data_IF_340816887260
#
_entry.id   IF_340816887260
#
_cell.length_a   1.000
_cell.length_b   1.000
_cell.length_c   1.000
_cell.angle_alpha   90.00
_cell.angle_beta   90.00
_cell.angle_gamma   90.00
#
_symmetry.space_group_name_H-M   'P 1'
#
loop_
_entity.id
_entity.type
_entity.pdbx_description
1 polymer ?
#
# COMPACT_ATOMS: atom_id res chain seq x y z
N UNK A 1 -35.88 -31.81 43.76
CA UNK A 1 -34.57 -30.96 43.25
C UNK A 1 -33.47 -32.16 43.24
N UNK A 2 -33.26 -31.72 42.02
CA UNK A 2 -32.04 -32.32 41.32
C UNK A 2 -32.01 -31.71 39.80
N UNK A 3 -31.74 -30.95 39.50
CA UNK A 3 -31.74 -30.56 38.03
C UNK A 3 -30.28 -30.95 38.05
N UNK A 4 -30.24 -31.68 37.22
CA UNK A 4 -29.52 -32.13 36.45
C UNK A 4 -28.41 -31.50 35.12
N UNK A 5 -27.10 -30.75 35.95
CA UNK A 5 -26.58 -29.93 34.63
C UNK A 5 -25.86 -30.64 33.70
N UNK A 6 -26.80 -30.31 32.52
CA UNK A 6 -26.18 -30.71 31.41
C UNK A 6 -24.87 -30.17 30.94
N UNK A 7 -23.78 -30.89 31.13
CA UNK A 7 -21.94 -31.22 30.47
C UNK A 7 -22.05 -30.85 29.71
N UNK A 8 -22.30 -29.83 28.81
CA UNK A 8 -21.92 -29.20 27.61
C UNK A 8 -19.90 -30.04 27.44
N UNK A 9 -19.99 -31.30 26.91
CA UNK A 9 -18.82 -31.91 26.49
C UNK A 9 -18.21 -30.46 25.49
N UNK A 10 -17.26 -29.94 26.05
CA UNK A 10 -15.90 -28.88 24.59
C UNK A 10 -15.87 -30.29 23.86
N UNK A 11 -15.80 -30.02 22.74
CA UNK A 11 -15.04 -30.90 21.63
C UNK A 11 -14.00 -30.49 22.04
N UNK A 12 -12.66 -31.33 22.24
CA UNK A 12 -11.13 -30.69 22.19
C UNK A 12 -10.89 -30.15 20.64
N UNK A 13 -10.01 -28.62 20.75
CA UNK A 13 -9.76 -27.99 19.70
C UNK A 13 -8.67 -28.53 19.18
N UNK A 14 -8.96 -29.05 17.36
CA UNK A 14 -8.20 -29.30 16.59
C UNK A 14 -7.05 -28.55 16.38
N UNK A 15 -5.78 -29.31 16.22
CA UNK A 15 -4.69 -28.11 15.95
C UNK A 15 -4.57 -27.85 13.95
N UNK A 16 -4.47 -26.73 13.76
CA UNK A 16 -4.96 -26.43 12.57
C UNK A 16 -3.25 -25.88 11.99
N UNK A 17 -2.91 -26.06 11.12
CA UNK A 17 -1.29 -25.26 10.85
C UNK A 17 -1.67 -25.26 9.36
N UNK A 18 -1.34 -23.92 9.43
CA UNK A 18 -1.13 -23.34 7.44
C UNK A 18 -0.52 -22.19 7.29
N UNK A 19 0.57 -21.72 6.59
CA UNK A 19 0.97 -20.98 6.43
C UNK A 19 0.28 -19.67 5.18
N UNK A 20 0.24 -18.54 5.17
CA UNK A 20 0.39 -17.55 4.31
C UNK A 20 1.39 -17.69 3.46
N UNK A 21 0.74 -17.90 2.03
CA UNK A 21 1.66 -17.67 0.64
C UNK A 21 1.49 -16.28 0.19
N UNK A 22 2.02 -15.23 0.38
CA UNK A 22 1.56 -13.90 -0.32
C UNK A 22 1.22 -14.00 -1.85
N UNK A 23 1.95 -14.80 -2.61
CA UNK A 23 1.49 -15.08 -3.90
C UNK A 23 0.53 -16.30 -4.36
N UNK A 24 -0.09 -16.77 -3.51
CA UNK A 24 -1.23 -17.51 -3.54
C UNK A 24 -2.25 -17.61 -2.27
N UNK A 25 -2.56 -16.48 -1.82
CA UNK A 25 -3.30 -15.96 -0.41
C UNK A 25 -5.10 -17.40 -0.51
N UNK A 26 -5.27 -17.44 -1.88
CA UNK A 26 -6.05 -18.24 -1.97
C UNK A 26 -5.67 -19.99 -1.51
N UNK A 27 -4.75 -19.97 -1.79
CA UNK A 27 -4.40 -21.64 -1.25
C UNK A 27 -4.08 -21.84 0.55
N UNK A 28 -4.13 -20.58 0.83
CA UNK A 28 -4.39 -20.59 2.65
C UNK A 28 -6.13 -20.66 3.00
N UNK A 29 -6.73 -19.91 1.84
CA UNK A 29 -8.20 -20.13 2.25
C UNK A 29 -8.79 -21.89 1.44
N UNK A 30 -8.35 -22.09 1.10
CA UNK A 30 -8.80 -23.78 0.25
C UNK A 30 -8.20 -24.13 1.62
N UNK A 31 -7.32 -24.57 2.15
CA UNK A 31 -6.53 -25.35 2.89
C UNK A 31 -7.69 -25.00 4.55
N UNK A 32 -8.00 -24.38 4.80
CA UNK A 32 -8.60 -23.67 5.54
C UNK A 32 -10.39 -24.25 5.36
N UNK A 33 -10.38 -24.29 4.06
CA UNK A 33 -11.79 -24.68 3.61
C UNK A 33 -11.78 -26.51 3.92
N UNK A 34 -10.78 -27.01 3.83
CA UNK A 34 -10.40 -28.50 3.42
C UNK A 34 -10.68 -29.21 5.05
N UNK A 35 -9.81 -28.24 5.93
CA UNK A 35 -9.82 -28.57 6.91
C UNK A 35 -11.02 -28.27 7.97
N UNK A 36 -12.07 -27.24 7.38
CA UNK A 36 -12.90 -27.46 7.97
C UNK A 36 -14.18 -27.99 7.35
N UNK A 37 -14.19 -28.84 6.52
CA UNK A 37 -15.03 -29.45 5.46
C UNK A 37 -14.66 -31.26 6.03
N UNK A 38 -13.29 -30.94 6.43
CA UNK A 38 -12.92 -32.91 7.03
C UNK A 38 -13.18 -32.63 8.69
N UNK A 39 -13.24 -31.80 9.45
CA UNK A 39 -13.17 -31.39 10.98
C UNK A 39 -14.68 -31.14 11.16
N UNK A 40 -15.68 -30.27 10.22
CA UNK A 40 -17.28 -29.62 10.58
C UNK A 40 -17.79 -29.70 9.43
N UNK A 41 -18.79 -30.00 9.81
CA UNK A 41 -20.32 -30.25 8.65
C UNK A 41 -20.76 -28.59 8.14
N UNK A 42 -20.07 -27.86 8.53
CA UNK A 42 -20.43 -26.31 8.45
C UNK A 42 -20.24 -26.40 6.73
N UNK A 43 -19.64 -26.85 5.65
CA UNK A 43 -19.18 -26.47 4.47
C UNK A 43 -20.82 -27.44 3.94
N UNK A 44 -21.07 -28.25 4.67
CA UNK A 44 -21.88 -29.13 3.93
C UNK A 44 -23.67 -28.33 4.15
N UNK A 45 -24.00 -27.42 4.67
CA UNK A 45 -25.07 -26.60 5.26
C UNK A 45 -25.51 -25.89 3.91
N UNK A 46 -26.62 -25.22 3.07
CA UNK A 46 -26.93 -24.65 2.20
C UNK A 46 -27.05 -22.82 2.67
N UNK A 47 -26.24 -23.02 3.90
CA UNK A 47 -26.21 -21.21 4.45
C UNK A 47 -24.80 -21.18 3.93
N UNK A 48 -23.69 -21.70 4.12
CA UNK A 48 -22.57 -22.21 4.15
C UNK A 48 -21.37 -20.76 3.28
N UNK A 49 -22.10 -21.23 1.76
CA UNK A 49 -21.67 -19.84 1.30
C UNK A 49 -21.94 -18.64 1.40
N UNK A 50 -23.15 -18.33 1.63
CA UNK A 50 -23.66 -16.90 2.36
C UNK A 50 -23.05 -16.81 3.59
N UNK A 51 -23.09 -17.41 4.17
CA UNK A 51 -22.26 -17.21 5.84
C UNK A 51 -20.76 -17.01 5.38
N UNK A 52 -20.39 -17.33 4.64
CA UNK A 52 -18.97 -16.81 4.51
C UNK A 52 -18.91 -15.73 3.60
N UNK A 53 -19.54 -16.02 2.94
CA UNK A 53 -19.41 -14.67 1.81
C UNK A 53 -19.98 -13.15 3.03
N UNK A 54 -20.94 -13.57 3.98
CA UNK A 54 -21.39 -12.46 4.91
C UNK A 54 -20.12 -12.11 5.41
N UNK A 55 -19.08 -13.01 5.91
CA UNK A 55 -17.87 -13.03 6.78
C UNK A 55 -16.89 -11.86 6.03
N UNK A 56 -16.28 -12.38 4.89
CA UNK A 56 -15.86 -11.78 4.16
C UNK A 56 -16.18 -10.08 3.75
N UNK A 57 -17.94 -9.77 3.53
CA UNK A 57 -18.04 -8.66 3.45
C UNK A 57 -17.69 -8.06 4.73
N UNK A 58 -18.33 -8.43 5.88
CA UNK A 58 -18.13 -8.05 7.05
C UNK A 58 -16.44 -7.39 7.06
N UNK A 59 -15.52 -8.22 7.08
CA UNK A 59 -14.38 -8.26 7.35
C UNK A 59 -13.59 -6.73 6.58
N UNK A 60 -14.53 -6.85 5.21
CA UNK A 60 -13.62 -5.98 4.43
C UNK A 60 -14.38 -4.77 3.98
N UNK A 61 -15.78 -4.37 4.62
CA UNK A 61 -16.06 -3.35 5.77
C UNK A 61 -15.68 -2.83 6.96
N UNK A 62 -15.33 -3.46 7.70
CA UNK A 62 -14.19 -3.03 9.27
C UNK A 62 -13.13 -2.20 8.52
N UNK A 63 -12.64 -3.18 7.43
CA UNK A 63 -11.32 -2.21 7.01
C UNK A 63 -11.56 -0.74 6.52
N UNK A 64 -12.42 -1.04 5.51
CA UNK A 64 -12.84 0.21 5.16
C UNK A 64 -13.25 1.44 5.80
N UNK A 65 -13.47 0.86 7.48
CA UNK A 65 -14.36 2.02 8.52
C UNK A 65 -13.24 2.18 8.88
N UNK A 66 -11.98 1.41 9.72
CA UNK A 66 -11.16 1.70 9.91
C UNK A 66 -10.15 2.70 9.36
N UNK A 67 -10.61 2.51 8.36
CA UNK A 67 -9.36 3.34 7.45
C UNK A 67 -10.36 5.14 7.22
N UNK A 68 -11.70 5.15 8.06
CA UNK A 68 -12.54 6.18 7.71
C UNK A 68 -12.66 6.67 9.29
N UNK A 69 -12.34 6.15 10.17
CA UNK A 69 -12.11 6.47 11.46
C UNK A 69 -10.80 7.37 12.28
N UNK A 70 -9.87 6.81 11.25
CA UNK A 70 -8.53 7.57 11.59
C UNK A 70 -8.02 8.88 10.61
N UNK A 71 -9.49 8.83 10.14
CA UNK A 71 -9.24 10.60 9.41
C UNK A 71 -10.82 11.79 10.11
N UNK A 72 -11.55 10.69 10.97
CA UNK A 72 -12.29 11.59 11.91
C UNK A 72 -11.57 11.94 13.22
N UNK A 73 -10.69 11.22 14.01
CA UNK A 73 -9.93 11.20 14.84
C UNK A 73 -8.85 12.97 14.59
N UNK A 74 -8.37 12.89 13.19
CA UNK A 74 -7.15 13.88 13.04
C UNK A 74 -7.97 15.24 13.06
N UNK A 75 -9.36 15.50 12.53
CA UNK A 75 -9.93 16.28 12.18
C UNK A 75 -10.54 17.19 13.49
N UNK A 76 -10.96 16.22 14.53
CA UNK A 76 -10.70 17.35 15.97
C UNK A 76 -9.79 17.96 16.79
N UNK A 77 -8.51 16.94 16.05
CA UNK A 77 -7.18 17.98 17.32
C UNK A 77 -6.36 19.14 16.56
N UNK A 78 -7.10 19.47 15.38
CA UNK A 78 -6.77 20.45 14.12
C UNK A 78 -7.31 22.15 14.61
N UNK A 79 -8.71 21.75 15.43
CA UNK A 79 -9.43 22.86 15.85
C UNK A 79 -8.82 23.94 17.05
N UNK A 80 -8.03 23.71 17.53
CA UNK A 80 -7.56 24.31 18.84
C UNK A 80 -6.24 25.54 18.61
N UNK A 81 -5.59 25.43 17.24
CA UNK A 81 -4.46 26.42 17.10
C UNK A 81 -4.28 26.92 15.69
N UNK A 82 -5.33 28.24 15.79
CA UNK A 82 -5.32 29.06 14.69
C UNK A 82 -5.76 30.43 15.40
N UNK A 83 -4.68 31.35 15.21
CA UNK A 83 -4.52 32.80 14.60
C UNK A 83 -3.99 33.05 13.53
N UNK A 84 -3.97 34.29 12.69
CA UNK A 84 -3.89 34.12 11.71
C UNK A 84 -2.61 35.29 11.03
N UNK A 85 -2.10 35.46 10.20
CA UNK A 85 -1.18 36.44 9.65
C UNK A 85 -0.90 36.79 8.16
N UNK A 86 -1.95 37.57 7.26
CA UNK A 86 -2.47 37.67 6.34
C UNK A 86 -1.54 37.76 5.18
N UNK A 87 -1.88 38.95 4.13
CA UNK A 87 -1.68 37.92 2.82
C UNK A 87 -0.97 38.69 1.72
N UNK A 88 0.04 37.89 0.63
CA UNK A 88 -0.22 39.27 -0.49
C UNK A 88 -0.17 38.33 -2.17
N UNK A 89 -1.36 39.24 -2.65
CA UNK A 89 -1.46 38.69 -4.15
C UNK A 89 -0.49 38.73 -4.78
N UNK A 90 -0.61 38.22 -6.32
CA UNK A 90 -1.09 38.46 -7.14
C UNK A 90 -1.38 36.90 -8.36
N UNK A 91 -2.50 36.84 -8.39
CA UNK A 91 -3.41 37.02 -10.30
C UNK A 91 -3.32 35.35 -10.83
N UNK A 92 -3.97 34.21 -11.47
CA UNK A 92 -4.49 33.90 -11.87
C UNK A 92 -4.20 32.81 -13.10
N UNK A 93 -4.35 31.45 -12.50
CA UNK A 93 -5.16 31.01 -13.85
C UNK A 93 -6.07 29.95 -13.43
N UNK A 94 -7.10 30.73 -13.79
CA UNK A 94 -8.47 29.79 -13.32
C UNK A 94 -8.75 28.47 -14.02
N UNK A 95 -8.91 27.15 -12.89
CA UNK A 95 -9.44 25.93 -12.96
C UNK A 95 -9.59 25.28 -11.31
N UNK A 96 -10.55 25.54 -10.90
CA UNK A 96 -11.25 24.41 -9.66
C UNK A 96 -10.94 23.34 -9.31
N UNK A 97 -9.60 23.15 -9.10
CA UNK A 97 -9.42 21.32 -8.77
C UNK A 97 -9.43 22.03 -7.37
N UNK A 98 -10.74 21.17 -6.32
CA UNK A 98 -11.03 21.40 -4.39
C UNK A 98 -9.84 20.29 -4.68
N UNK A 99 -8.58 21.25 -4.18
CA UNK A 99 -7.40 20.54 -3.44
C UNK A 99 -7.45 19.28 -2.50
N UNK A 100 -7.49 18.41 -2.55
CA UNK A 100 -7.06 17.47 -1.64
C UNK A 100 -6.16 17.59 -0.54
N UNK A 101 -5.54 17.93 0.50
CA UNK A 101 -4.87 18.04 0.93
C UNK A 101 -3.71 17.04 0.95
N UNK A 102 -2.52 17.16 -0.18
CA UNK A 102 -1.68 16.28 -0.03
C UNK A 102 -0.79 16.12 0.75
N UNK A 103 -0.30 14.72 1.65
CA UNK A 103 0.79 15.15 2.00
C UNK A 103 2.40 15.76 2.30
N UNK A 104 2.79 15.85 2.95
CA UNK A 104 3.45 16.80 3.13
C UNK A 104 4.88 16.65 2.18
N UNK A 105 5.24 16.80 1.46
CA UNK A 105 6.62 15.91 0.56
C UNK A 105 7.73 15.73 1.31
N UNK A 106 8.81 14.78 1.17
CA UNK A 106 9.66 14.41 1.72
C UNK A 106 10.83 15.60 1.47
N UNK A 107 12.11 15.51 1.90
CA UNK A 107 13.35 16.64 1.60
C UNK A 107 13.53 16.24 0.03
N UNK A 108 13.16 15.14 -0.59
CA UNK A 108 13.60 14.89 -1.87
C UNK A 108 12.19 14.84 -2.86
N UNK A 109 11.03 15.37 -2.14
CA UNK A 109 10.25 15.64 -3.46
C UNK A 109 9.07 14.49 -3.37
N UNK A 110 9.31 13.59 -2.64
CA UNK A 110 8.27 12.58 -2.85
C UNK A 110 7.68 12.01 -1.23
N UNK A 111 7.40 10.80 -1.33
CA UNK A 111 6.97 10.29 0.18
C UNK A 111 7.71 8.99 0.80
N UNK A 112 7.77 8.85 1.35
CA UNK A 112 8.30 7.54 2.90
C UNK A 112 7.27 7.09 3.25
N UNK A 113 6.67 5.63 2.66
CA UNK A 113 5.44 5.05 2.69
C UNK A 113 6.15 4.06 3.59
N UNK A 114 5.50 2.85 4.27
CA UNK A 114 6.01 2.14 5.09
C UNK A 114 7.02 0.99 4.51
N UNK A 115 6.63 0.38 3.09
CA UNK A 115 7.36 -0.61 2.42
C UNK A 115 8.40 -0.04 1.95
N UNK A 116 8.75 1.46 1.25
CA UNK A 116 9.55 2.01 0.34
C UNK A 116 9.29 2.95 0.68
N UNK A 117 10.27 4.27 0.06
CA UNK A 117 9.99 5.46 -0.12
C UNK A 117 10.68 5.89 -1.56
N UNK A 118 10.09 7.22 -2.07
CA UNK A 118 10.14 8.00 -3.38
C UNK A 118 10.87 9.00 -3.49
N UNK A 119 12.02 9.51 -4.28
CA UNK A 119 11.90 11.16 -4.25
C UNK A 119 11.47 11.57 -5.37
N UNK A 120 12.02 12.78 -6.03
CA UNK A 120 11.32 13.33 -7.35
C UNK A 120 12.33 14.46 -8.04
N UNK A 121 13.49 14.14 -8.80
CA UNK A 121 13.45 15.75 -9.35
C UNK A 121 12.55 16.04 -10.64
N UNK A 122 12.97 16.95 -11.51
CA UNK A 122 12.22 16.90 -13.05
C UNK A 122 12.57 16.42 -13.92
N UNK A 123 13.88 15.33 -13.84
CA UNK A 123 14.07 14.45 -14.70
C UNK A 123 13.24 13.04 -14.54
N UNK A 124 13.99 12.76 -12.93
CA UNK A 124 14.16 11.64 -12.54
C UNK A 124 13.17 10.94 -11.23
N UNK A 125 12.28 10.40 -10.97
CA UNK A 125 11.80 9.29 -9.99
C UNK A 125 12.79 8.48 -9.15
N UNK A 126 13.25 8.46 -8.18
CA UNK A 126 13.99 7.49 -7.68
C UNK A 126 13.13 6.89 -6.42
N UNK A 127 13.47 5.59 -6.38
CA UNK A 127 12.53 4.65 -5.55
C UNK A 127 13.61 3.92 -4.76
N UNK A 128 13.21 3.92 -3.26
CA UNK A 128 14.51 3.50 -2.49
C UNK A 128 13.48 2.26 -1.65
N UNK A 129 14.07 1.21 -2.08
CA UNK A 129 13.62 -0.29 -1.11
C UNK A 129 14.55 -0.94 -0.36
N UNK A 130 13.80 -0.56 1.15
CA UNK A 130 14.62 -1.42 2.07
C UNK A 130 14.58 -2.81 2.03
N UNK A 131 16.37 -3.55 1.78
CA UNK A 131 15.47 -5.31 1.88
C UNK A 131 16.60 -5.91 2.98
N UNK A 132 16.28 -7.36 3.48
CA UNK A 132 17.26 -7.86 4.18
C UNK A 132 18.93 -7.84 4.09
N UNK A 133 19.48 -7.68 4.62
CA UNK A 133 21.25 -8.01 4.65
C UNK A 133 21.61 -9.21 3.84
N UNK A 134 22.37 -9.50 2.93
CA UNK A 134 22.86 -10.41 2.49
C UNK A 134 21.73 -10.72 1.36
N UNK A 135 20.64 -9.93 1.53
CA UNK A 135 20.00 -9.63 -0.23
C UNK A 135 21.13 -9.67 -1.75
N UNK A 136 20.89 -10.97 -2.33
CA UNK A 136 21.92 -11.02 -3.46
C UNK A 136 21.02 -10.38 -5.01
N UNK A 137 21.91 -9.46 -5.50
CA UNK A 137 21.02 -9.43 -7.46
C UNK A 137 20.01 -10.18 -7.65
N UNK A 138 20.46 -11.27 -7.62
CA UNK A 138 19.63 -12.84 -8.36
C UNK A 138 18.30 -12.73 -8.27
N UNK A 139 18.14 -12.40 -6.68
CA UNK A 139 16.55 -12.58 -6.01
C UNK A 139 15.84 -11.46 -5.91
N UNK A 140 16.29 -10.57 -6.53
CA UNK A 140 15.78 -9.61 -7.18
C UNK A 140 15.18 -9.34 -8.61
N UNK A 141 13.82 -9.41 -8.99
CA UNK A 141 13.28 -9.07 -10.29
C UNK A 141 12.60 -7.70 -10.06
N UNK A 142 13.23 -6.90 -10.84
CA UNK A 142 12.46 -5.66 -11.26
C UNK A 142 12.06 -5.56 -12.94
N UNK A 143 10.89 -5.11 -12.97
CA UNK A 143 10.94 -5.17 -14.33
C UNK A 143 9.91 -3.49 -14.91
N UNK A 144 10.67 -2.44 -15.41
CA UNK A 144 10.21 -1.44 -15.45
C UNK A 144 9.41 -1.29 -17.27
N UNK A 145 7.99 -1.21 -16.89
CA UNK A 145 7.41 -0.85 -18.37
C UNK A 145 6.96 0.44 -18.41
N UNK A 146 6.93 1.12 -19.69
CA UNK A 146 6.38 2.93 -20.03
C UNK A 146 5.80 3.07 -18.58
N UNK A 147 4.64 2.50 -18.07
CA UNK A 147 3.11 3.19 -17.68
C UNK A 147 3.27 2.04 -16.03
N UNK A 148 4.23 1.13 -16.62
CA UNK A 148 3.98 0.17 -14.86
C UNK A 148 5.44 -0.74 -14.20
N UNK A 149 5.19 -0.51 -13.01
CA UNK A 149 6.54 -0.48 -12.20
C UNK A 149 6.35 -2.31 -11.30
N UNK A 150 6.82 -3.46 -11.26
CA UNK A 150 6.86 -4.47 -10.76
C UNK A 150 8.16 -4.75 -9.93
N UNK A 151 8.34 -4.48 -9.07
CA UNK A 151 9.67 -5.18 -7.86
C UNK A 151 9.39 -6.13 -7.13
N UNK A 152 9.96 -7.25 -7.14
CA UNK A 152 9.57 -8.38 -6.45
C UNK A 152 11.09 -8.59 -5.88
N UNK A 153 11.22 -9.50 -4.87
CA UNK A 153 12.16 -10.20 -3.66
C UNK A 153 11.99 -12.15 -4.02
N UNK A 154 12.86 -12.37 -4.19
CA UNK A 154 12.88 -13.91 -4.32
C UNK A 154 11.85 -14.55 -4.92
N UNK A 155 10.92 -13.92 -6.08
CA UNK A 155 9.92 -14.25 -7.03
C UNK A 155 8.37 -14.38 -6.66
N UNK A 156 8.04 -14.05 -4.98
CA UNK A 156 7.49 -14.20 -4.90
C UNK A 156 6.58 -13.09 -4.37
N UNK A 157 7.91 -12.38 -3.42
CA UNK A 157 7.59 -11.26 -2.42
C UNK A 157 7.34 -10.24 -3.24
N UNK A 158 6.13 -9.49 -3.44
CA UNK A 158 5.97 -7.89 -4.55
C UNK A 158 5.48 -7.31 -3.34
N UNK A 159 6.54 -6.31 -3.92
CA UNK A 159 6.75 -5.38 -3.21
C UNK A 159 6.12 -4.06 -3.61
N UNK A 160 6.14 -3.66 -4.88
CA UNK A 160 5.68 -2.89 -5.58
C UNK A 160 5.30 -3.37 -7.09
N UNK A 161 4.01 -3.46 -7.41
CA UNK A 161 2.77 -4.12 -8.73
C UNK A 161 2.30 -3.07 -9.12
N UNK A 162 2.81 -2.34 -10.10
CA UNK A 162 1.23 -0.87 -10.49
C UNK A 162 1.58 -0.36 -10.83
N UNK A 163 0.72 0.42 -11.83
CA UNK A 163 1.20 1.70 -12.74
C UNK A 163 1.22 2.74 -12.02
N UNK A 164 2.51 3.28 -12.49
CA UNK A 164 3.15 4.56 -12.33
C UNK A 164 2.18 5.83 -12.91
N UNK A 165 2.52 6.87 -12.01
CA UNK A 165 1.78 8.25 -12.46
C UNK A 165 1.40 8.68 -13.75
N UNK A 166 3.22 8.85 -14.70
CA UNK A 166 2.99 8.75 -15.96
C UNK A 166 3.93 7.87 -16.77
N UNK A 167 4.34 8.17 -17.95
CA UNK A 167 5.50 7.58 -18.81
C UNK A 167 6.47 7.61 -18.21
N UNK A 168 7.35 6.94 -18.53
CA UNK A 168 8.86 7.01 -18.37
C UNK A 168 9.50 6.43 -19.60
N UNK A 169 10.80 6.47 -19.97
CA UNK A 169 11.28 5.96 -20.67
C UNK A 169 12.43 5.05 -20.16
N UNK A 170 11.82 3.72 -20.49
CA UNK A 170 12.74 2.23 -20.20
C UNK A 170 14.21 2.42 -20.54
N UNK A 171 14.26 2.88 -21.20
CA UNK A 171 15.58 3.13 -22.16
C UNK A 171 16.35 3.39 -21.44
N UNK A 172 16.27 4.39 -20.34
CA UNK A 172 17.06 5.27 -19.30
C UNK A 172 16.59 4.75 -17.64
N UNK A 173 15.43 3.97 -17.95
CA UNK A 173 15.23 3.37 -16.33
C UNK A 173 16.54 2.48 -15.74
N UNK A 174 17.04 2.51 -14.82
CA UNK A 174 17.71 1.15 -14.35
C UNK A 174 17.29 0.88 -12.77
N UNK A 175 17.63 -0.20 -11.87
CA UNK A 175 17.96 -0.63 -11.08
C UNK A 175 19.32 -1.39 -10.74
N UNK A 176 19.57 -0.73 -8.97
CA UNK A 176 20.92 -1.50 -8.71
C UNK A 176 20.29 -1.94 -7.21
N UNK A 177 21.19 -2.62 -6.43
CA UNK A 177 21.22 -3.02 -5.45
C UNK A 177 22.22 -2.50 -4.67
N UNK A 178 22.19 -1.90 -2.92
CA UNK A 178 23.58 -0.93 -2.78
C UNK A 178 23.22 -0.89 -1.32
N UNK A 179 24.26 -1.52 -0.38
CA UNK A 179 24.37 -2.36 0.89
C UNK A 179 22.79 -2.87 1.00
N UNK A 180 21.99 -2.42 1.72
CA UNK A 180 20.49 -3.35 1.70
C UNK A 180 19.19 -2.47 1.39
N UNK A 181 19.43 -1.86 0.21
CA UNK A 181 18.81 -1.42 -0.61
C UNK A 181 18.63 -1.34 -2.13
N UNK A 182 17.27 -1.76 -2.62
CA UNK A 182 16.74 -1.48 -3.89
C UNK A 182 16.94 -0.25 -4.28
N UNK A 183 17.91 0.62 -5.09
CA UNK A 183 17.53 1.66 -5.41
C UNK A 183 16.93 1.44 -7.35
N UNK A 184 15.59 2.01 -7.43
CA UNK A 184 15.08 1.95 -8.96
C UNK A 184 15.29 3.03 -9.11
N UNK A 185 15.67 4.00 -10.29
CA UNK A 185 15.61 4.93 -11.14
C UNK A 185 14.68 4.99 -11.85
N UNK A 186 13.79 5.86 -12.29
CA UNK A 186 12.83 6.45 -13.18
C UNK A 186 13.32 7.36 -14.16
N UNK A 187 13.40 7.18 -15.39
CA UNK A 187 13.39 8.22 -16.12
C UNK A 187 12.09 8.68 -16.74
N UNK A 188 11.63 10.11 -16.57
CA UNK A 188 10.56 10.82 -16.64
C UNK A 188 9.94 10.77 -18.10
N UNK A 189 9.51 10.61 -19.34
CA UNK A 189 9.07 10.50 -20.61
C UNK A 189 9.29 12.06 -20.62
N UNK A 190 7.81 12.58 -20.02
CA UNK A 190 7.36 14.19 -19.57
C UNK A 190 8.70 15.23 -18.36
N UNK A 191 9.59 15.98 -18.63
CA UNK A 191 10.03 16.73 -17.72
C UNK A 191 9.46 17.36 -17.06
N UNK A 192 10.22 18.32 -16.01
CA UNK A 192 9.40 18.82 -15.12
C UNK A 192 7.83 18.74 -14.64
N UNK A 193 7.16 17.58 -14.77
CA UNK A 193 5.98 17.80 -13.99
C UNK A 193 6.34 16.75 -12.96
N UNK A 194 5.51 17.18 -12.25
CA UNK A 194 5.71 16.71 -10.33
C UNK A 194 4.99 15.69 -10.37
N UNK A 195 5.48 14.65 -10.18
CA UNK A 195 4.55 13.11 -9.91
C UNK A 195 3.55 13.61 -8.43
N UNK A 196 2.53 13.25 -8.43
CA UNK A 196 1.53 13.48 -7.29
C UNK A 196 1.85 11.83 -6.32
N UNK A 197 2.13 10.94 -6.72
CA UNK A 197 2.12 9.74 -6.15
C UNK A 197 3.62 8.71 -7.07
N UNK A 198 3.74 7.87 -7.08
CA UNK A 198 5.26 7.18 -7.62
C UNK A 198 4.05 6.20 -8.50
N UNK A 199 3.11 5.19 -7.33
CA UNK A 199 2.15 4.23 -8.26
C UNK A 199 0.79 5.13 -7.78
N UNK A 200 -0.29 4.31 -8.73
CA UNK A 200 -1.68 4.53 -8.67
C UNK A 200 -2.29 3.62 -7.59
N UNK A 201 -3.18 4.62 -6.56
CA UNK A 201 -3.58 3.90 -5.29
C UNK A 201 -2.77 4.21 -4.20
N UNK A 202 -1.76 4.73 -3.85
CA UNK A 202 -1.09 5.50 -2.70
C UNK A 202 -1.14 6.72 -2.47
N UNK A 203 -0.55 7.21 -1.11
CA UNK A 203 -1.01 8.42 -0.85
C UNK A 203 -0.32 9.60 -2.02
N UNK A 204 -1.15 10.85 -1.92
CA UNK A 204 -0.63 11.80 -3.02
C UNK A 204 0.25 12.87 -2.32
N UNK A 205 1.17 13.72 -2.30
CA UNK A 205 2.20 14.70 -2.07
C UNK A 205 1.19 15.91 -2.53
N UNK A 206 1.32 16.88 -1.45
CA UNK A 206 0.62 18.13 -2.13
C UNK A 206 2.39 18.90 -3.36
N UNK A 207 2.05 18.96 -4.20
CA UNK A 207 3.03 19.11 -5.49
C UNK A 207 3.50 20.48 -5.31
N UNK A 208 2.00 21.17 -4.92
CA UNK A 208 2.65 23.05 -4.95
C UNK A 208 3.74 23.59 -3.50
N UNK A 209 3.91 22.16 -2.32
CA UNK A 209 4.90 21.76 -1.48
C UNK A 209 6.06 22.04 -1.52
N UNK A 210 6.32 21.46 -2.74
CA UNK A 210 7.31 20.33 -3.58
C UNK A 210 8.71 21.90 -3.88
N UNK A 211 9.61 21.37 -3.60
CA UNK A 211 10.91 22.47 -3.36
C UNK A 211 11.59 22.37 -4.81
N UNK A 212 11.91 23.09 -5.99
CA UNK A 212 12.72 22.72 -6.76
C UNK A 212 14.19 22.88 -6.40
N UNK A 213 14.75 21.42 -6.32
CA UNK A 213 16.17 21.64 -6.26
C UNK A 213 16.68 22.58 -7.00
N UNK A 214 17.85 23.49 -6.54
CA UNK A 214 18.83 24.35 -7.39
C UNK A 214 19.81 23.21 -7.94
N UNK A 215 19.78 22.55 -8.46
CA UNK A 215 20.89 21.55 -8.81
C UNK A 215 21.94 22.56 -9.35
N UNK A 216 23.23 22.73 -8.68
CA UNK A 216 24.59 23.23 -8.33
C UNK A 216 25.40 22.77 -9.63
#
# INVERSE_FOLDING_TARGET
MDTISEIQEEKPSLPFNASLDPSNPLGLLERVLEFIGKESEFLSKDTAEKEIATAVTASMKRLREEAKKGEEEKEKAEKESLKPTEPMEDEKFKGKVNVIPGEVPNKGNGLDLEKYSWTQNHKNVTITIPVPSGTLPRYVSCKIDRYRLKVCLNGSHRIIDGSLFDAVEPRDCFWNLYENAIRVLLTKQQKYEWWKYCVKGEPEIDTQKVKPRLDD
#
